data_IF_679033776306
#
_entry.id   IF_679033776306
#
_cell.length_a   1.000
_cell.length_b   1.000
_cell.length_c   1.000
_cell.angle_alpha   90.00
_cell.angle_beta   90.00
_cell.angle_gamma   90.00
#
_symmetry.space_group_name_H-M   'P 1'
#
loop_
_entity.id
_entity.type
_entity.pdbx_description
1 polymer ?
#
# COMPACT_ATOMS: atom_id res chain seq x y z
N UNK A 1 29.30 54.14 44.21
CA UNK A 1 29.43 53.29 43.31
C UNK A 1 28.98 52.41 44.04
N UNK A 2 29.38 52.42 45.75
CA UNK A 2 28.69 51.34 46.81
C UNK A 2 26.85 52.07 46.90
N UNK A 3 26.88 53.09 46.39
CA UNK A 3 25.42 53.98 47.07
C UNK A 3 24.45 53.29 45.50
N UNK A 4 24.89 53.26 44.35
CA UNK A 4 24.37 52.58 43.76
C UNK A 4 23.70 50.79 43.57
N UNK A 5 24.98 50.25 44.40
CA UNK A 5 24.54 48.57 44.71
C UNK A 5 24.00 48.59 45.64
N UNK A 6 24.18 49.38 46.86
CA UNK A 6 22.99 49.66 47.87
C UNK A 6 21.25 49.81 47.72
N UNK A 7 21.68 50.71 46.41
CA UNK A 7 19.94 50.98 45.99
C UNK A 7 19.49 49.96 45.40
N UNK A 8 20.17 49.41 44.24
CA UNK A 8 19.61 48.14 43.74
C UNK A 8 19.34 46.96 44.36
N UNK A 9 20.43 46.65 45.46
CA UNK A 9 19.69 45.63 46.34
C UNK A 9 18.41 46.20 47.63
N UNK A 10 18.26 46.73 47.30
CA UNK A 10 17.16 47.27 48.16
C UNK A 10 16.01 47.26 47.35
N UNK A 11 16.13 47.74 46.22
CA UNK A 11 14.91 47.55 44.84
C UNK A 11 14.45 46.14 45.13
N UNK A 12 15.63 45.45 44.41
CA UNK A 12 15.52 44.12 44.78
C UNK A 12 14.67 43.53 45.81
N UNK A 13 15.16 43.48 46.74
CA UNK A 13 14.66 43.14 48.19
C UNK A 13 13.15 43.18 48.03
N UNK A 14 12.87 45.17 47.62
CA UNK A 14 11.08 45.52 47.61
C UNK A 14 10.42 44.78 46.60
N UNK A 15 10.90 44.39 45.62
CA UNK A 15 10.14 43.58 44.47
C UNK A 15 9.81 42.23 44.79
N UNK A 16 11.03 41.91 45.18
CA UNK A 16 10.36 40.20 46.07
C UNK A 16 10.02 40.19 47.00
N UNK A 17 9.75 40.84 47.86
CA UNK A 17 8.50 40.94 48.99
C UNK A 17 7.71 41.27 48.09
N UNK A 18 7.48 41.99 47.25
CA UNK A 18 5.91 42.45 46.55
C UNK A 18 5.55 40.76 45.45
N UNK A 19 6.50 40.51 44.84
CA UNK A 19 6.07 38.91 44.57
C UNK A 19 5.57 38.04 45.53
N UNK A 20 6.77 37.66 46.66
CA UNK A 20 6.17 36.96 47.71
C UNK A 20 4.58 36.99 47.93
N UNK A 21 4.23 38.43 48.31
CA UNK A 21 3.29 38.76 49.02
C UNK A 21 1.80 38.22 47.86
N UNK A 22 2.40 39.15 46.75
CA UNK A 22 1.08 38.85 45.43
C UNK A 22 0.66 37.11 45.38
N UNK A 23 1.96 36.51 45.39
CA UNK A 23 2.16 34.99 44.87
C UNK A 23 1.33 34.35 46.57
N UNK A 24 1.49 34.64 47.99
CA UNK A 24 0.76 34.02 49.02
C UNK A 24 -0.73 34.33 48.61
N UNK A 25 -1.14 35.48 48.26
CA UNK A 25 -2.75 36.17 48.00
C UNK A 25 -3.67 35.04 46.97
N UNK A 26 -2.76 35.17 46.05
CA UNK A 26 -2.82 34.13 45.16
C UNK A 26 -3.27 33.01 45.19
N UNK A 27 -2.08 32.55 45.77
CA UNK A 27 -2.25 30.72 46.55
C UNK A 27 -3.21 30.50 48.01
N UNK A 28 -3.95 31.54 48.55
CA UNK A 28 -4.83 31.68 50.12
C UNK A 28 -5.93 31.38 48.80
N UNK A 29 -6.34 31.88 47.89
CA UNK A 29 -7.28 31.95 46.39
C UNK A 29 -7.88 30.90 46.34
N UNK A 30 -6.56 29.67 45.74
CA UNK A 30 -7.18 28.86 45.15
C UNK A 30 -7.09 27.55 45.90
N UNK A 31 -6.73 27.90 47.64
CA UNK A 31 -6.68 26.98 48.55
C UNK A 31 -8.21 26.78 49.11
N UNK A 32 -9.07 27.71 48.53
CA UNK A 32 -10.26 27.90 49.27
C UNK A 32 -11.09 27.55 47.76
N UNK A 33 -10.91 27.54 46.83
CA UNK A 33 -11.70 27.13 45.56
C UNK A 33 -11.38 25.54 45.17
N UNK A 34 -12.46 25.56 44.54
CA UNK A 34 -12.44 23.61 44.31
C UNK A 34 -11.17 23.47 43.49
N UNK A 35 -11.03 22.00 43.40
CA UNK A 35 -9.72 21.50 43.44
C UNK A 35 -9.86 21.43 41.77
N UNK A 36 -10.89 21.44 41.01
CA UNK A 36 -10.69 21.27 39.57
C UNK A 36 -9.99 22.71 39.10
N UNK A 37 -10.34 23.95 40.15
CA UNK A 37 -9.41 25.59 39.58
C UNK A 37 -8.04 25.00 40.05
N UNK A 38 -7.53 24.62 41.27
CA UNK A 38 -6.27 24.69 41.90
C UNK A 38 -5.27 23.44 40.33
N UNK A 39 -6.10 22.55 39.51
CA UNK A 39 -5.78 21.63 38.84
C UNK A 39 -4.76 22.29 37.96
N UNK A 40 -6.27 23.83 37.68
CA UNK A 40 -6.25 24.73 36.33
C UNK A 40 -4.90 25.51 36.49
N UNK A 41 -5.31 26.08 37.85
CA UNK A 41 -4.07 27.07 37.81
C UNK A 41 -2.70 26.13 37.74
N UNK A 42 -2.27 25.07 37.82
CA UNK A 42 -1.36 24.42 38.03
C UNK A 42 -0.68 23.80 36.35
N UNK A 43 -1.51 24.16 35.25
CA UNK A 43 -1.45 23.79 34.26
C UNK A 43 -1.18 25.10 33.34
N UNK A 44 -1.33 26.14 34.35
CA UNK A 44 -0.62 27.82 33.71
C UNK A 44 0.71 28.02 33.66
N UNK A 45 1.34 27.78 32.55
CA UNK A 45 2.90 28.28 32.56
C UNK A 45 3.22 29.14 33.18
N UNK A 46 2.23 30.46 33.29
CA UNK A 46 2.53 31.64 33.51
C UNK A 46 2.24 32.22 35.21
N UNK A 47 2.05 30.70 35.73
CA UNK A 47 1.81 31.09 37.02
C UNK A 47 2.42 32.45 37.72
N UNK A 48 1.07 32.98 38.34
CA UNK A 48 2.06 34.32 39.43
C UNK A 48 2.34 33.65 40.76
N UNK A 49 2.93 32.40 41.04
CA UNK A 49 3.37 31.35 41.94
C UNK A 49 4.30 31.57 42.39
N UNK A 50 5.29 31.75 42.98
CA UNK A 50 6.95 31.33 43.88
C UNK A 50 6.56 29.97 43.52
N UNK A 51 8.19 29.54 43.51
CA UNK A 51 8.07 27.73 43.46
C UNK A 51 7.43 27.04 44.74
N UNK A 52 7.81 28.08 45.73
CA UNK A 52 7.54 27.16 47.28
C UNK A 52 5.90 27.44 47.49
N UNK A 53 5.34 28.52 46.75
CA UNK A 53 3.70 28.35 46.78
C UNK A 53 3.17 27.53 46.36
N UNK A 54 4.02 27.21 44.94
CA UNK A 54 3.64 25.59 43.59
C UNK A 54 3.28 24.78 44.24
N UNK A 55 4.81 24.33 45.42
CA UNK A 55 4.73 22.97 46.20
C UNK A 55 3.54 22.64 47.31
N UNK A 56 2.93 23.74 48.08
CA UNK A 56 1.61 24.04 48.86
C UNK A 56 0.71 23.73 48.44
N UNK A 57 0.27 24.22 46.97
CA UNK A 57 -0.47 24.21 46.29
C UNK A 57 -0.92 22.63 45.70
N UNK A 58 -0.12 22.46 45.01
CA UNK A 58 0.98 20.66 44.64
C UNK A 58 0.45 19.58 45.77
N UNK A 59 0.55 19.99 47.13
CA UNK A 59 0.44 19.38 48.45
C UNK A 59 -0.89 19.31 48.74
N UNK A 60 -1.63 20.04 48.75
CA UNK A 60 -2.85 20.58 48.99
C UNK A 60 -3.81 19.63 47.52
N UNK A 61 -3.47 19.40 46.31
CA UNK A 61 -4.01 18.60 45.58
C UNK A 61 -3.70 16.92 45.77
N UNK A 62 -2.84 16.25 46.34
CA UNK A 62 -2.17 15.37 47.05
C UNK A 62 -3.24 14.08 47.32
N UNK A 63 -4.30 14.43 47.89
CA UNK A 63 -5.81 13.80 48.07
C UNK A 63 -6.71 14.59 47.36
N UNK A 64 -6.71 14.79 46.78
CA UNK A 64 -7.89 15.68 45.91
C UNK A 64 -8.19 14.38 44.86
N UNK A 65 -9.23 14.38 44.19
CA UNK A 65 -9.46 13.62 43.03
C UNK A 65 -9.93 14.59 42.47
N UNK A 66 -9.56 14.30 41.19
CA UNK A 66 -9.72 15.56 39.76
C UNK A 66 -11.16 15.05 39.53
N UNK A 67 -12.02 15.87 39.22
CA UNK A 67 -13.40 15.51 38.61
C UNK A 67 -13.24 14.91 37.41
N UNK A 68 -13.61 13.93 37.01
CA UNK A 68 -13.77 13.25 35.85
C UNK A 68 -14.44 13.94 35.01
N UNK A 69 -13.55 14.44 33.95
CA UNK A 69 -14.27 15.08 32.56
C UNK A 69 -14.74 14.06 32.33
N UNK A 70 -16.33 13.84 31.61
CA UNK A 70 -16.71 13.16 31.20
C UNK A 70 -16.25 13.16 29.37
N UNK A 71 -15.34 12.80 29.15
CA UNK A 71 -14.90 11.92 27.52
C UNK A 71 -16.07 11.86 26.69
N UNK A 72 -17.08 12.90 26.25
CA UNK A 72 -17.56 12.55 25.01
C UNK A 72 -16.60 12.29 24.04
N UNK A 73 -16.91 10.92 24.17
CA UNK A 73 -16.68 9.31 22.92
C UNK A 73 -18.31 9.88 21.95
N UNK A 74 -18.26 10.61 21.31
CA UNK A 74 -19.11 10.14 20.82
C UNK A 74 -19.33 9.20 19.76
N UNK A 75 -20.22 8.27 19.86
CA UNK A 75 -20.41 7.00 19.56
C UNK A 75 -20.11 7.15 17.69
N UNK A 76 -19.35 6.93 17.11
CA UNK A 76 -19.35 6.59 15.87
C UNK A 76 -20.09 5.77 15.13
N UNK A 77 -20.72 6.30 14.19
CA UNK A 77 -22.35 5.34 13.75
C UNK A 77 -21.59 4.12 13.32
N UNK A 78 -22.10 2.74 13.60
CA UNK A 78 -21.91 1.39 13.10
C UNK A 78 -21.44 1.76 11.66
N UNK A 79 -22.14 2.42 10.65
CA UNK A 79 -21.66 2.81 9.35
C UNK A 79 -20.42 3.60 9.09
N UNK A 80 -19.92 4.29 10.08
CA UNK A 80 -19.02 5.00 10.41
C UNK A 80 -17.32 3.88 10.16
N UNK A 81 -17.53 2.52 11.37
CA UNK A 81 -16.90 1.61 11.65
C UNK A 81 -16.91 0.91 10.67
N UNK A 82 -18.08 0.51 9.76
CA UNK A 82 -18.06 -0.47 8.84
C UNK A 82 -16.80 0.69 7.79
N UNK A 83 -17.29 1.93 7.27
CA UNK A 83 -16.82 2.20 6.12
C UNK A 83 -15.30 2.35 6.20
N UNK A 84 -14.88 2.58 7.74
CA UNK A 84 -13.59 3.14 7.84
C UNK A 84 -12.31 1.49 7.75
N UNK A 85 -12.97 0.05 8.19
CA UNK A 85 -12.79 -0.93 7.67
C UNK A 85 -13.07 -1.89 6.49
N UNK A 86 -13.66 -1.25 5.52
CA UNK A 86 -13.85 -1.49 4.03
C UNK A 86 -12.56 -1.70 3.37
N UNK A 87 -11.60 -0.68 3.60
CA UNK A 87 -10.17 -0.74 2.60
C UNK A 87 -9.68 -1.80 2.93
N UNK A 88 -9.27 -2.08 4.38
CA UNK A 88 -8.69 -3.43 4.89
C UNK A 88 -9.14 -4.72 4.34
N UNK A 89 -10.62 -4.91 3.87
CA UNK A 89 -10.87 -6.10 3.57
C UNK A 89 -10.90 -6.03 1.99
N UNK A 90 -11.11 -4.86 1.17
CA UNK A 90 -10.97 -4.88 -0.10
C UNK A 90 -10.21 -5.36 -0.91
N UNK A 91 -8.96 -4.43 -0.63
CA UNK A 91 -7.62 -4.31 -1.27
C UNK A 91 -7.21 -6.11 -1.33
N UNK A 92 -7.19 -6.74 -0.27
CA UNK A 92 -6.23 -8.54 -0.70
C UNK A 92 -7.30 -8.88 -1.50
N UNK A 93 -8.64 -8.51 -1.42
CA UNK A 93 -10.21 -9.40 -2.46
C UNK A 93 -9.37 -8.92 -4.10
N UNK A 94 -9.21 -7.69 -4.08
CA UNK A 94 -9.36 -7.02 -5.29
C UNK A 94 -7.58 -7.68 -5.84
N UNK A 95 -6.38 -7.71 -5.15
CA UNK A 95 -5.61 -7.97 -5.35
C UNK A 95 -4.82 -9.44 -5.58
N UNK A 96 -5.66 -10.39 -4.87
CA UNK A 96 -5.84 -11.65 -5.10
C UNK A 96 -6.50 -12.17 -6.62
N UNK A 97 -8.12 -11.43 -6.49
CA UNK A 97 -8.84 -12.04 -8.12
C UNK A 97 -8.06 -11.45 -8.87
N UNK A 98 -7.82 -10.18 -8.74
CA UNK A 98 -6.33 -9.43 -9.87
C UNK A 98 -5.55 -10.66 -10.74
N UNK A 99 -4.82 -10.86 -9.45
CA UNK A 99 -3.46 -11.82 -9.71
C UNK A 99 -4.09 -13.15 -10.48
N UNK A 100 -4.90 -13.80 -9.72
CA UNK A 100 -6.03 -15.17 -10.54
C UNK A 100 -6.31 -14.90 -11.69
N UNK A 101 -7.27 -13.80 -12.25
CA UNK A 101 -7.49 -13.61 -13.25
C UNK A 101 -5.81 -13.40 -14.44
N UNK A 102 -5.04 -12.70 -13.81
CA UNK A 102 -3.80 -12.61 -14.84
C UNK A 102 -3.17 -13.63 -14.86
N UNK A 103 -2.88 -14.64 -14.13
CA UNK A 103 -2.36 -15.91 -14.23
C UNK A 103 -3.35 -17.11 -14.72
N UNK A 104 -4.34 -16.60 -14.78
CA UNK A 104 -5.72 -17.61 -15.66
C UNK A 104 -5.77 -16.83 -17.24
N UNK A 105 -5.63 -15.94 -17.63
CA UNK A 105 -5.18 -15.63 -18.94
C UNK A 105 -4.06 -15.67 -19.06
N UNK A 106 -3.48 -15.84 -18.49
CA UNK A 106 -1.47 -16.18 -19.26
C UNK A 106 -1.32 -17.44 -19.47
N UNK A 107 -1.82 -18.19 -18.53
CA UNK A 107 -2.08 -19.80 -18.95
C UNK A 107 -3.11 -19.96 -19.92
N UNK A 108 -3.74 -19.28 -19.93
CA UNK A 108 -4.90 -19.65 -21.33
C UNK A 108 -4.63 -19.25 -22.45
N UNK A 109 -3.63 -17.92 -22.47
CA UNK A 109 -2.86 -17.81 -23.52
C UNK A 109 -1.91 -18.40 -24.33
N UNK A 110 -1.06 -19.53 -23.00
CA UNK A 110 0.06 -19.95 -23.50
C UNK A 110 -0.28 -21.15 -23.71
N UNK A 111 -1.60 -22.03 -23.24
CA UNK A 111 -2.16 -23.00 -24.12
C UNK A 111 -2.38 -23.22 -25.19
N UNK A 112 -3.50 -22.01 -25.50
CA UNK A 112 -3.88 -21.79 -26.64
C UNK A 112 -2.29 -21.47 -27.35
N UNK A 113 -1.02 -21.53 -27.34
CA UNK A 113 -0.03 -20.90 -27.99
C UNK A 113 0.95 -21.91 -28.07
N UNK A 114 0.80 -22.70 -27.23
CA UNK A 114 1.40 -23.93 -27.41
C UNK A 114 1.32 -25.01 -28.67
N UNK A 115 2.21 -25.39 -28.95
CA UNK A 115 2.55 -26.32 -30.04
C UNK A 115 2.25 -27.79 -29.70
N UNK A 116 1.51 -28.25 -30.54
CA UNK A 116 0.99 -29.73 -30.10
C UNK A 116 2.50 -31.03 -30.59
N UNK A 117 2.87 -30.46 -31.33
CA UNK A 117 4.28 -31.38 -31.45
C UNK A 117 4.88 -30.99 -33.05
N UNK A 118 6.46 -31.90 -32.47
CA UNK A 118 7.18 -31.71 -33.83
C UNK A 118 6.51 -32.93 -34.88
N UNK A 119 6.61 -32.71 -35.92
CA UNK A 119 5.91 -33.80 -36.91
C UNK A 119 7.34 -33.93 -38.33
N UNK A 120 7.09 -34.50 -39.08
CA UNK A 120 8.03 -34.80 -40.56
C UNK A 120 7.54 -35.19 -41.60
N UNK A 121 7.66 -35.07 -42.65
CA UNK A 121 7.09 -35.66 -43.66
C UNK A 121 7.21 -37.52 -43.82
N UNK A 122 5.83 -37.69 -43.71
CA UNK A 122 6.45 -39.20 -43.88
C UNK A 122 6.52 -40.41 -45.49
N UNK A 123 7.04 -39.04 -46.39
CA UNK A 123 7.39 -39.73 -47.86
C UNK A 123 8.66 -39.29 -48.02
N UNK A 124 9.45 -39.85 -48.94
CA UNK A 124 10.67 -39.57 -49.12
C UNK A 124 11.15 -38.27 -50.63
N UNK A 125 9.78 -37.90 -50.56
CA UNK A 125 9.95 -36.58 -51.77
C UNK A 125 9.27 -35.40 -51.39
N UNK A 126 10.08 -34.71 -51.57
CA UNK A 126 10.01 -33.19 -51.17
C UNK A 126 8.44 -32.43 -51.80
N UNK A 127 7.60 -32.38 -50.52
CA UNK A 127 5.95 -31.81 -50.56
C UNK A 127 5.68 -30.22 -51.28
N UNK A 128 5.05 -29.66 -52.10
CA UNK A 128 5.24 -28.29 -52.24
C UNK A 128 3.90 -28.53 -51.35
N UNK A 129 4.13 -26.91 -51.03
CA UNK A 129 2.72 -26.36 -49.54
C UNK A 129 2.90 -24.68 -49.83
N UNK A 130 1.56 -24.41 -49.71
CA UNK A 130 1.23 -22.95 -49.54
C UNK A 130 1.65 -22.33 -48.21
N UNK A 131 2.60 -21.60 -47.42
CA UNK A 131 2.39 -20.73 -46.39
C UNK A 131 1.46 -19.55 -46.63
N UNK A 132 1.04 -19.47 -45.71
CA UNK A 132 0.19 -18.17 -45.17
C UNK A 132 1.04 -17.28 -44.39
N UNK A 133 1.55 -15.86 -45.16
CA UNK A 133 2.20 -14.77 -43.80
C UNK A 133 0.98 -14.41 -43.03
N UNK A 134 2.04 -13.66 -42.17
CA UNK A 134 1.03 -12.67 -41.24
C UNK A 134 0.32 -11.73 -41.72
N UNK A 135 0.76 -11.03 -42.77
CA UNK A 135 -0.11 -9.81 -43.85
C UNK A 135 -1.19 -11.17 -45.08
N UNK A 136 -0.75 -12.15 -44.33
CA UNK A 136 -2.17 -12.62 -45.42
C UNK A 136 -1.61 -13.36 -46.54
N UNK A 137 -0.59 -12.64 -47.28
CA UNK A 137 -0.03 -12.99 -48.58
C UNK A 137 0.11 -15.05 -48.45
N UNK A 138 0.10 -15.39 -49.33
CA UNK A 138 0.70 -17.16 -50.08
C UNK A 138 1.85 -17.05 -50.44
N UNK A 139 2.72 -17.64 -49.67
CA UNK A 139 3.86 -17.76 -50.41
C UNK A 139 4.33 -19.65 -50.72
N UNK A 140 4.38 -20.05 -52.33
CA UNK A 140 5.18 -21.16 -51.89
C UNK A 140 6.40 -21.73 -51.67
N UNK A 141 6.06 -22.54 -50.87
CA UNK A 141 7.04 -23.04 -50.09
C UNK A 141 7.38 -24.64 -50.59
N UNK A 142 8.07 -25.18 -50.23
CA UNK A 142 8.11 -27.25 -50.03
C UNK A 142 8.75 -27.31 -48.96
N UNK A 143 8.26 -28.19 -48.37
CA UNK A 143 8.56 -29.40 -47.16
C UNK A 143 9.53 -30.48 -47.33
N UNK A 144 10.48 -30.36 -46.90
CA UNK A 144 11.64 -31.43 -47.22
C UNK A 144 12.01 -32.67 -46.32
N UNK A 145 11.53 -34.09 -47.15
CA UNK A 145 11.65 -35.13 -46.16
C UNK A 145 13.14 -35.08 -45.21
N UNK A 146 12.74 -35.38 -44.11
CA UNK A 146 13.39 -35.10 -42.73
C UNK A 146 13.87 -33.94 -42.07
N UNK A 147 13.06 -32.95 -42.93
CA UNK A 147 12.46 -31.25 -42.13
C UNK A 147 11.47 -31.14 -40.91
N UNK A 148 12.39 -31.01 -39.65
CA UNK A 148 11.05 -30.59 -38.31
C UNK A 148 10.64 -29.78 -38.73
N UNK A 149 8.61 -29.62 -39.13
CA UNK A 149 7.89 -28.50 -39.07
C UNK A 149 7.00 -29.30 -37.49
N UNK A 150 6.48 -27.69 -37.10
CA UNK A 150 6.07 -27.64 -36.06
C UNK A 150 4.48 -27.66 -36.17
N UNK A 151 3.74 -28.86 -35.37
CA UNK A 151 2.09 -28.89 -36.10
C UNK A 151 1.51 -27.59 -34.28
N UNK A 152 0.81 -26.64 -35.21
CA UNK A 152 -0.15 -25.74 -34.28
C UNK A 152 -1.18 -26.54 -33.93
N UNK A 153 -2.24 -27.01 -34.79
CA UNK A 153 -3.27 -27.44 -34.76
C UNK A 153 -3.55 -28.46 -35.42
N UNK A 154 -4.66 -29.78 -35.24
CA UNK A 154 -5.22 -30.32 -35.84
C UNK A 154 -6.43 -29.51 -36.40
N UNK A 155 -7.04 -29.47 -37.41
CA UNK A 155 -8.37 -29.28 -37.89
C UNK A 155 -9.53 -30.29 -38.86
N UNK A 156 -9.95 -31.45 -38.11
CA UNK A 156 -10.34 -32.09 -38.69
C UNK A 156 -9.03 -33.09 -39.34
N UNK A 157 -8.98 -33.63 -40.79
CA UNK A 157 -8.22 -34.22 -41.49
C UNK A 157 -6.69 -33.21 -41.84
N UNK A 158 -6.91 -32.30 -41.58
CA UNK A 158 -5.56 -31.21 -42.11
C UNK A 158 -4.89 -31.13 -40.55
N UNK A 159 -3.61 -30.73 -40.85
CA UNK A 159 -2.86 -30.08 -39.90
C UNK A 159 -2.14 -28.83 -40.22
N UNK A 160 -2.27 -27.65 -39.53
CA UNK A 160 -1.57 -25.96 -39.36
C UNK A 160 -0.41 -26.40 -38.86
N UNK A 161 0.81 -26.39 -39.89
CA UNK A 161 1.91 -26.15 -39.55
C UNK A 161 2.28 -24.89 -39.52
N UNK A 162 3.28 -24.37 -38.33
CA UNK A 162 3.74 -22.99 -38.20
C UNK A 162 5.51 -22.89 -38.16
N UNK A 163 5.88 -21.83 -39.17
CA UNK A 163 7.16 -21.42 -39.09
C UNK A 163 7.53 -20.21 -38.79
N UNK A 164 8.19 -19.57 -37.85
CA UNK A 164 8.62 -18.14 -37.93
C UNK A 164 9.72 -18.20 -39.01
N UNK A 165 9.71 -16.70 -39.85
CA UNK A 165 9.89 -16.64 -40.53
C UNK A 165 10.38 -14.98 -39.61
N UNK A 166 11.65 -14.52 -40.20
CA UNK A 166 12.09 -13.61 -39.94
C UNK A 166 11.77 -12.34 -40.10
N UNK A 167 11.84 -11.27 -39.46
CA UNK A 167 11.32 -9.37 -39.41
C UNK A 167 9.24 -10.17 -40.12
N UNK A 168 8.77 -11.06 -40.14
CA UNK A 168 7.98 -11.12 -40.72
C UNK A 168 6.95 -11.84 -39.72
N UNK A 169 7.02 -12.48 -38.76
CA UNK A 169 6.33 -13.28 -37.74
C UNK A 169 6.00 -14.73 -38.23
N UNK A 170 4.89 -14.90 -37.67
CA UNK A 170 4.92 -16.74 -37.82
C UNK A 170 3.75 -16.94 -39.36
N UNK A 171 4.40 -17.97 -40.36
CA UNK A 171 3.96 -18.30 -41.72
C UNK A 171 3.07 -19.54 -40.53
N UNK A 172 1.94 -19.65 -41.85
CA UNK A 172 0.88 -21.40 -41.54
C UNK A 172 0.76 -21.98 -43.11
N UNK A 173 0.90 -23.20 -42.75
CA UNK A 173 0.71 -23.78 -43.79
C UNK A 173 -0.50 -24.92 -43.43
N UNK A 174 -1.34 -25.11 -44.53
CA UNK A 174 -2.06 -26.52 -44.24
C UNK A 174 -2.01 -27.72 -44.71
N UNK A 175 -1.57 -28.75 -44.30
CA UNK A 175 -1.23 -30.05 -45.11
C UNK A 175 -1.93 -31.22 -43.99
N UNK A 176 -2.73 -31.74 -45.11
CA UNK A 176 -2.88 -33.36 -44.91
C UNK A 176 -2.10 -33.94 -43.89
N UNK A 177 -3.10 -34.51 -42.88
CA UNK A 177 -2.23 -35.29 -41.53
C UNK A 177 -1.75 -36.57 -42.01
N UNK A 178 -2.47 -37.32 -43.21
CA UNK A 178 -2.25 -38.45 -43.80
C UNK A 178 -0.62 -37.85 -44.76
N UNK A 179 -0.05 -36.82 -45.07
CA UNK A 179 1.18 -36.48 -45.40
C UNK A 179 2.31 -36.91 -44.02
N UNK A 180 2.12 -37.08 -43.29
CA UNK A 180 2.56 -36.30 -41.88
C UNK A 180 3.26 -37.59 -41.09
N UNK A 181 4.39 -37.70 -40.71
CA UNK A 181 4.66 -38.43 -39.10
C UNK A 181 5.15 -37.50 -38.08
N UNK A 182 4.87 -38.07 -36.95
CA UNK A 182 5.35 -37.48 -35.93
C UNK A 182 6.89 -37.73 -35.91
N UNK A 183 7.53 -36.89 -35.73
CA UNK A 183 8.83 -36.51 -35.53
C UNK A 183 9.83 -37.14 -34.23
N UNK A 184 10.46 -37.80 -34.24
CA UNK A 184 11.84 -38.66 -33.46
C UNK A 184 12.53 -37.64 -32.01
#
# INVERSE_FOLDING_TARGET
MRDNLAAATKAAEAEATEVARVSKRRLDGLLKARPDARFAALAEAESVLTPEDRLALLDSLRNAEASHRPIRAGTASRLAIWRSRLPYRLVPIGLGLGSALLLFGLALVAWYRTPERWVTLRGAEPQPIGWRMPDGMRVAGRLDPGSRALLWRRDGADGVLRSWVAQSGYAEARVPLSLLATAP
#
